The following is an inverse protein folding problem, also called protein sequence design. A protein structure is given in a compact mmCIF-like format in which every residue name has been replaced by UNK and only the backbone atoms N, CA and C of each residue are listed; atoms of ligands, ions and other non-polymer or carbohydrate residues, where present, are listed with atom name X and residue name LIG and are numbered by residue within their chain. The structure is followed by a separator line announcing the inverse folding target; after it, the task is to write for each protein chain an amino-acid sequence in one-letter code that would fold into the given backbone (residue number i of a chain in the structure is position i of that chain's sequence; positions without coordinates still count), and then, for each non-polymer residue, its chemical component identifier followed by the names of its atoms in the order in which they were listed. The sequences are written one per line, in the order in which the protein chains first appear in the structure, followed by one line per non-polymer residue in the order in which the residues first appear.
data_IF_517457510571
#
_entry.id   IF_517457510571
#
_cell.length_a   1.000
_cell.length_b   1.000
_cell.length_c   1.000
_cell.angle_alpha   90.00
_cell.angle_beta   90.00
_cell.angle_gamma   90.00
#
_symmetry.space_group_name_H-M   'P 1'
#
loop_
_entity.id
_entity.type
_entity.pdbx_description
1 polymer ?
#
# COMPACT_ATOMS: atom_id res chain seq x y z
N UNK A 1 5.15 2.46 51.32
CA UNK A 1 5.02 3.14 50.51
C UNK A 1 4.55 2.74 48.89
N UNK A 2 3.37 2.93 48.54
CA UNK A 2 3.08 2.28 47.27
C UNK A 2 2.98 3.45 46.10
N UNK A 3 3.94 3.38 45.39
CA UNK A 3 3.68 4.87 44.40
C UNK A 3 3.14 3.88 43.36
N UNK A 4 1.79 4.88 43.24
CA UNK A 4 0.82 4.84 42.26
C UNK A 4 1.66 4.54 41.17
N UNK A 5 1.58 3.94 39.86
CA UNK A 5 1.52 3.95 38.83
C UNK A 5 0.60 5.33 37.99
N UNK A 6 0.82 6.23 37.31
CA UNK A 6 -0.03 7.06 36.79
C UNK A 6 -0.37 6.65 35.57
N UNK A 7 -1.58 6.48 35.51
CA UNK A 7 -1.87 6.38 34.21
C UNK A 7 -1.71 7.11 32.60
N UNK A 8 -0.65 6.98 32.39
CA UNK A 8 -0.13 7.78 31.02
C UNK A 8 -1.07 7.78 30.07
N UNK A 9 -1.77 5.94 29.89
CA UNK A 9 -2.54 5.54 28.97
C UNK A 9 -3.61 6.16 28.56
N UNK A 10 -4.37 7.37 29.24
CA UNK A 10 -5.53 7.62 28.91
C UNK A 10 -5.53 8.94 27.86
N UNK A 11 -4.37 9.49 27.75
CA UNK A 11 -4.00 11.19 26.85
C UNK A 11 -3.38 10.19 25.38
N UNK A 12 -3.41 9.26 25.44
CA UNK A 12 -3.05 8.57 24.07
C UNK A 12 -4.16 8.42 22.87
N UNK A 13 -5.47 7.70 23.75
CA UNK A 13 -6.26 7.67 22.51
C UNK A 13 -7.60 8.98 22.70
N UNK A 14 -7.09 10.42 22.47
CA UNK A 14 -8.48 11.20 22.16
C UNK A 14 -8.72 11.43 20.62
N UNK A 15 -9.76 11.45 20.82
CA UNK A 15 -10.89 12.19 19.45
C UNK A 15 -10.24 13.02 18.63
N UNK A 16 -10.34 13.50 17.98
CA UNK A 16 -9.84 15.20 16.91
C UNK A 16 -10.54 15.90 17.30
N UNK A 17 -9.76 16.48 17.93
CA UNK A 17 -10.44 18.37 19.06
C UNK A 17 -10.56 19.53 17.36
N UNK A 18 -11.46 19.57 16.92
CA UNK A 18 -11.34 20.97 16.09
C UNK A 18 -11.20 22.39 16.59
N UNK A 19 -10.79 22.35 17.79
CA UNK A 19 -10.46 23.75 18.34
C UNK A 19 -8.72 23.98 18.45
N UNK A 20 -7.53 22.89 18.27
CA UNK A 20 -6.74 22.64 17.88
C UNK A 20 -6.16 22.37 16.88
N UNK A 21 -4.92 22.88 16.17
CA UNK A 21 -4.11 22.80 14.57
C UNK A 21 -3.54 21.05 14.76
N UNK A 22 -3.77 20.43 14.02
CA UNK A 22 -3.16 19.20 13.27
C UNK A 22 -2.09 20.10 13.25
N UNK A 23 -0.66 18.99 13.80
CA UNK A 23 0.47 19.13 13.45
C UNK A 23 0.88 18.02 13.22
N UNK A 24 2.25 18.02 12.35
CA UNK A 24 3.58 16.78 12.50
C UNK A 24 4.46 17.52 12.79
N UNK A 25 5.05 16.92 13.99
CA UNK A 25 6.47 17.36 14.15
C UNK A 25 7.41 16.53 13.81
N UNK A 26 7.37 15.43 13.53
CA UNK A 26 8.34 14.58 12.80
C UNK A 26 7.78 13.58 12.83
N UNK A 27 8.51 12.39 11.95
CA UNK A 27 8.58 11.48 11.56
C UNK A 27 9.84 10.13 10.76
N UNK A 28 9.77 8.87 11.46
CA UNK A 28 10.46 8.11 10.96
C UNK A 28 10.32 6.67 10.44
N UNK A 29 10.67 5.91 9.50
CA UNK A 29 12.61 7.03 9.34
C UNK A 29 11.77 7.78 7.78
N UNK A 30 12.91 8.35 7.49
CA UNK A 30 13.01 9.94 6.45
C UNK A 30 13.10 9.08 5.13
N UNK A 31 13.43 7.81 4.79
CA UNK A 31 13.53 7.32 3.71
C UNK A 31 13.32 5.92 3.91
N UNK A 32 12.76 5.34 2.44
CA UNK A 32 12.28 4.01 2.34
C UNK A 32 11.68 3.52 0.99
N UNK A 33 11.51 2.44 1.04
CA UNK A 33 10.74 2.08 -0.11
C UNK A 33 9.37 1.45 -0.21
N UNK A 34 8.86 1.18 -1.17
CA UNK A 34 7.54 0.52 -1.21
C UNK A 34 7.47 -0.53 0.20
N UNK A 35 5.96 -0.77 0.97
CA UNK A 35 5.68 -1.48 2.11
C UNK A 35 6.65 -1.46 3.60
N UNK A 36 7.51 0.10 3.73
CA UNK A 36 8.30 0.33 4.75
C UNK A 36 7.23 1.01 5.46
N UNK A 37 6.98 0.64 6.86
CA UNK A 37 6.06 1.30 7.84
C UNK A 37 7.01 2.98 7.91
N UNK A 38 5.99 3.47 8.13
CA UNK A 38 6.23 5.07 8.29
C UNK A 38 5.63 5.29 9.75
N UNK A 39 6.25 5.87 11.23
CA UNK A 39 5.46 6.45 11.72
C UNK A 39 5.23 8.00 11.90
N UNK A 40 4.43 8.57 11.55
CA UNK A 40 3.96 10.34 12.09
C UNK A 40 4.09 10.53 13.47
N UNK A 41 4.81 11.45 14.16
CA UNK A 41 4.81 12.26 15.47
C UNK A 41 4.24 13.70 15.33
N UNK A 42 3.37 13.73 16.05
CA UNK A 42 2.71 15.28 15.91
C UNK A 42 1.73 15.28 16.74
N UNK A 43 0.74 15.70 17.08
CA UNK A 43 -0.66 16.39 17.77
C UNK A 43 -1.84 16.42 16.84
N UNK A 44 -2.77 16.32 17.79
CA UNK A 44 -4.08 15.84 17.67
C UNK A 44 -4.81 15.38 16.18
N UNK A 45 -4.24 14.18 15.93
CA UNK A 45 -4.57 13.63 14.81
C UNK A 45 -5.83 12.74 14.92
N UNK A 46 -6.09 12.53 16.45
CA UNK A 46 -7.24 11.83 16.85
C UNK A 46 -7.34 10.35 16.85
N UNK A 47 -8.08 9.61 16.67
CA UNK A 47 -8.44 8.10 16.67
C UNK A 47 -8.95 6.99 15.56
N UNK A 48 -9.43 7.56 15.19
CA UNK A 48 -10.40 6.97 13.96
C UNK A 48 -9.38 7.31 12.51
N UNK A 49 -8.64 6.10 11.76
CA UNK A 49 -7.88 6.42 11.03
C UNK A 49 -9.24 5.90 9.80
N UNK A 50 -10.45 6.05 9.66
CA UNK A 50 -11.33 6.26 8.41
C UNK A 50 -11.68 8.02 8.37
N UNK A 51 -11.26 8.59 9.33
CA UNK A 51 -11.27 10.09 9.04
C UNK A 51 -9.83 10.80 8.45
N UNK A 52 -8.91 9.61 8.52
CA UNK A 52 -7.72 10.54 8.01
C UNK A 52 -7.30 10.16 7.03
N UNK A 53 -6.78 10.38 6.10
CA UNK A 53 -5.53 10.53 4.76
C UNK A 53 -4.42 11.23 4.95
N UNK A 54 -3.22 10.24 4.67
CA UNK A 54 -2.00 9.97 5.07
C UNK A 54 -1.44 10.67 3.41
N UNK A 55 -1.03 11.64 2.98
CA UNK A 55 -0.18 10.85 1.73
C UNK A 55 1.62 11.20 2.34
N UNK A 56 1.94 9.76 1.51
CA UNK A 56 4.12 10.38 1.77
C UNK A 56 3.93 10.53 0.17
N UNK A 57 5.37 11.37 -0.76
CA UNK A 57 5.44 11.61 -1.84
C UNK A 57 4.45 11.65 -2.71
N UNK A 58 3.46 12.18 -2.71
CA UNK A 58 2.52 12.33 -3.68
C UNK A 58 1.37 11.26 -3.96
N UNK A 59 1.82 10.23 -2.98
CA UNK A 59 0.74 8.97 -3.07
C UNK A 59 -0.03 8.93 -1.44
N UNK A 60 -1.32 8.06 -1.49
CA UNK A 60 -1.76 8.18 -0.57
C UNK A 60 -1.42 6.85 0.24
N UNK A 61 -0.73 6.86 1.25
CA UNK A 61 -0.16 5.54 2.16
C UNK A 61 -1.86 5.05 3.20
N UNK A 62 -1.39 3.73 3.52
CA UNK A 62 -2.43 3.04 3.98
C UNK A 62 -2.13 2.74 5.41
N UNK A 63 -3.17 3.46 6.44
CA UNK A 63 -3.19 3.86 7.68
C UNK A 63 -3.37 2.32 8.62
N UNK A 64 -2.49 2.31 9.15
CA UNK A 64 -2.13 0.85 9.98
C UNK A 64 -2.95 1.05 11.24
N UNK A 65 -2.65 2.01 12.00
CA UNK A 65 -3.50 2.73 13.52
C UNK A 65 -2.75 4.26 13.62
N UNK A 66 -3.72 4.68 14.17
CA UNK A 66 -3.51 5.78 14.92
C UNK A 66 -4.19 6.38 16.22
N UNK A 67 -3.33 6.79 17.18
CA UNK A 67 -3.45 7.13 18.33
C UNK A 67 -2.81 9.08 18.38
N UNK A 68 -4.01 9.31 18.77
CA UNK A 68 -4.16 11.12 19.17
C UNK A 68 -2.57 11.89 18.72
N UNK A 69 -1.65 11.01 18.78
CA UNK A 69 -0.14 12.18 19.01
C UNK A 69 0.66 10.70 17.58
N UNK A 70 0.20 9.99 17.43
CA UNK A 70 1.60 8.85 16.83
C UNK A 70 0.34 8.09 15.98
N UNK A 71 0.81 8.39 14.35
CA UNK A 71 0.02 7.43 13.03
C UNK A 71 0.83 6.47 12.60
N UNK A 72 1.01 5.51 12.30
CA UNK A 72 1.29 3.97 11.43
C UNK A 72 1.19 4.20 10.07
N UNK A 73 1.27 4.22 9.52
CA UNK A 73 1.46 3.97 7.88
C UNK A 73 2.05 3.50 6.87
N UNK A 74 2.14 2.80 5.76
CA UNK A 74 2.63 2.28 5.03
C UNK A 74 2.89 3.02 3.75
N UNK A 75 4.39 3.04 3.64
CA UNK A 75 4.83 3.51 1.98
C UNK A 75 4.29 3.19 1.06
N UNK A 76 3.74 3.71 -0.19
CA UNK A 76 2.73 3.25 -0.95
C UNK A 76 3.54 2.65 -1.90
N UNK A 77 2.81 2.27 -2.77
CA UNK A 77 3.19 1.96 -4.12
C UNK A 77 3.59 3.29 -4.98
N UNK A 78 4.57 3.02 -5.87
CA UNK A 78 4.95 4.70 -6.79
C UNK A 78 5.29 5.44 -6.32
N UNK A 79 5.11 6.03 -4.70
CA UNK A 79 5.69 7.35 -4.07
C UNK A 79 6.85 7.74 -4.31
N UNK A 80 7.19 9.21 -4.40
CA UNK A 80 8.29 9.51 -4.84
C UNK A 80 9.31 10.31 -3.96
N UNK A 81 9.91 11.05 -4.01
CA UNK A 81 10.72 11.95 -3.17
C UNK A 81 9.73 13.10 -2.98
N UNK A 82 9.14 13.83 -1.60
CA UNK A 82 8.31 14.59 -1.75
C UNK A 82 7.85 15.05 -0.06
N UNK A 83 6.39 15.32 -0.32
CA UNK A 83 6.06 15.83 1.34
C UNK A 83 5.31 14.75 2.07
N UNK A 84 5.23 14.58 3.46
CA UNK A 84 4.31 13.64 3.34
C UNK A 84 3.38 14.64 4.41
N UNK A 85 2.33 14.71 4.09
CA UNK A 85 0.87 14.98 4.92
C UNK A 85 -0.14 14.61 5.41
N UNK A 86 -0.90 15.23 6.11
CA UNK A 86 -1.90 14.76 6.80
C UNK A 86 -3.27 15.43 6.39
N UNK A 87 -4.68 14.97 6.04
CA UNK A 87 -5.62 15.75 6.46
C UNK A 87 -6.62 14.52 7.01
N UNK A 88 -7.25 15.37 7.74
CA UNK A 88 -8.40 15.30 8.82
C UNK A 88 -10.08 15.11 8.35
N UNK A 89 -11.18 14.49 8.11
CA UNK A 89 -11.89 14.56 7.20
C UNK A 89 -12.95 14.55 8.63
N UNK A 90 -14.12 15.17 8.68
CA UNK A 90 -15.62 15.27 9.53
C UNK A 90 -16.17 13.85 9.22
N UNK A 91 -17.46 13.83 9.50
CA UNK A 91 -18.36 12.81 9.73
C UNK A 91 -19.42 12.76 7.84
N UNK A 92 -19.14 13.71 7.44
CA UNK A 92 -19.49 14.46 6.07
C UNK A 92 -18.69 14.32 4.70
N UNK A 93 -17.57 13.88 5.47
CA UNK A 93 -16.02 13.72 4.09
C UNK A 93 -15.49 15.03 3.85
N UNK A 94 -15.68 16.36 4.72
CA UNK A 94 -15.21 17.37 4.73
C UNK A 94 -14.19 17.47 4.98
N UNK A 95 -12.70 17.88 4.63
CA UNK A 95 -11.67 17.99 4.85
C UNK A 95 -11.62 19.18 6.27
N UNK A 96 -11.34 18.55 7.09
CA UNK A 96 -11.50 20.11 8.38
C UNK A 96 -10.08 20.79 8.97
N UNK A 97 -8.88 19.90 8.80
CA UNK A 97 -7.37 20.22 8.84
C UNK A 97 -6.48 19.58 7.97
N UNK A 98 -5.33 20.32 8.26
CA UNK A 98 -4.42 19.84 7.38
C UNK A 98 -3.16 20.00 8.06
N UNK A 99 -1.82 19.37 7.88
CA UNK A 99 -0.31 19.45 8.11
C UNK A 99 0.07 18.74 6.83
N UNK A 100 1.25 19.43 7.29
CA UNK A 100 2.66 18.89 6.18
C UNK A 100 3.91 18.78 7.11
N UNK A 101 4.84 17.90 6.86
CA UNK A 101 6.16 17.79 7.99
C UNK A 101 6.66 18.51 7.02
N UNK A 102 8.03 19.52 8.03
CA UNK A 102 9.07 20.02 7.19
C UNK A 102 10.04 19.85 6.36
N UNK A 103 10.36 18.24 6.97
CA UNK A 103 11.14 17.12 5.95
C UNK A 103 10.57 16.71 5.36
N UNK A 104 10.90 16.11 3.86
CA UNK A 104 10.29 15.79 2.88
C UNK A 104 11.20 14.18 3.13
N UNK A 105 9.90 13.27 2.70
CA UNK A 105 10.75 11.91 2.72
C UNK A 105 11.57 11.26 1.56
N UNK A 106 12.53 10.96 1.80
CA UNK A 106 13.20 10.35 0.69
C UNK A 106 12.81 8.89 0.25
N UNK A 107 11.85 8.84 -0.75
CA UNK A 107 12.14 7.49 -1.55
C UNK A 107 12.92 6.50 -2.40
N UNK A 108 13.21 5.16 -1.63
CA UNK A 108 14.51 4.51 -2.20
C UNK A 108 13.93 3.30 -2.95
N UNK A 109 14.21 3.26 -4.10
CA UNK A 109 13.69 2.34 -5.10
C UNK A 109 14.49 0.98 -4.97
N UNK A 110 13.33 0.17 -4.30
CA UNK A 110 13.71 -0.96 -4.29
C UNK A 110 13.46 -1.92 -5.98
N UNK A 111 14.33 -2.78 -5.86
CA UNK A 111 13.73 -3.77 -7.04
C UNK A 111 13.64 -5.34 -6.04
N UNK A 112 11.97 -5.51 -6.04
CA UNK A 112 11.10 -6.52 -5.27
C UNK A 112 10.92 -7.67 -6.59
N UNK A 113 11.72 -8.89 -6.32
CA UNK A 113 11.28 -10.14 -7.59
C UNK A 113 10.22 -10.84 -6.54
N UNK A 114 8.83 -11.43 -7.26
CA UNK A 114 8.29 -12.15 -6.35
C UNK A 114 7.26 -12.62 -7.82
N UNK A 115 7.08 -13.81 -7.18
CA UNK A 115 5.80 -14.33 -7.95
C UNK A 115 4.62 -13.85 -7.95
N UNK A 116 4.38 -13.00 -9.40
CA UNK A 116 3.23 -12.55 -9.68
C UNK A 116 2.29 -13.30 -9.58
N UNK A 117 2.25 -14.26 -10.10
CA UNK A 117 1.06 -15.58 -10.49
C UNK A 117 1.38 -17.12 -10.85
N UNK A 118 0.44 -18.15 -10.38
CA UNK A 118 1.11 -19.55 -10.12
C UNK A 118 1.96 -19.97 -9.00
N UNK A 119 1.46 -20.95 -9.03
CA UNK A 119 1.86 -22.17 -7.98
C UNK A 119 2.69 -22.96 -8.62
N UNK A 120 3.80 -23.39 -8.02
CA UNK A 120 4.90 -24.64 -7.96
C UNK A 120 3.92 -25.93 -7.80
N UNK A 121 3.64 -27.01 -8.58
CA UNK A 121 3.27 -27.97 -8.64
C UNK A 121 4.46 -29.04 -8.81
N UNK A 122 3.99 -30.08 -7.92
CA UNK A 122 4.76 -31.25 -7.98
C UNK A 122 4.69 -32.51 -9.27
N UNK A 123 3.80 -32.12 -9.46
CA UNK A 123 3.47 -32.77 -10.63
C UNK A 123 2.93 -32.05 -12.06
N UNK A 124 4.04 -32.51 -13.07
CA UNK A 124 4.30 -31.39 -14.45
C UNK A 124 2.43 -31.33 -14.77
N UNK A 125 2.11 -32.63 -14.88
CA UNK A 125 0.74 -32.96 -15.52
C UNK A 125 -0.18 -31.30 -15.19
N UNK A 126 -0.12 -31.37 -13.47
CA UNK A 126 -1.05 -30.54 -13.26
C UNK A 126 -0.70 -28.60 -13.35
N UNK A 127 0.64 -28.55 -14.01
CA UNK A 127 1.28 -27.59 -13.92
C UNK A 127 0.92 -26.47 -15.25
N UNK A 128 -0.06 -27.22 -16.13
CA UNK A 128 -0.85 -26.55 -17.50
C UNK A 128 -1.75 -25.88 -17.34
N UNK A 129 -2.40 -25.72 -16.67
CA UNK A 129 -3.81 -24.91 -16.42
C UNK A 129 -3.88 -23.57 -16.41
N UNK A 130 -2.66 -23.01 -16.11
CA UNK A 130 -2.28 -21.70 -15.93
C UNK A 130 -3.27 -20.67 -16.03
N UNK A 131 -4.55 -21.08 -15.58
CA UNK A 131 -5.66 -19.93 -15.22
C UNK A 131 -6.40 -19.89 -13.62
N UNK A 132 -6.93 -19.08 -13.55
CA UNK A 132 -7.75 -18.70 -12.53
C UNK A 132 -7.18 -17.68 -11.31
N UNK A 133 -7.13 -17.77 -10.12
CA UNK A 133 -7.03 -16.73 -9.50
C UNK A 133 -4.88 -16.73 -9.34
N UNK A 134 -4.53 -15.85 -9.00
CA UNK A 134 -2.77 -15.73 -8.89
C UNK A 134 -2.70 -16.51 -7.81
N UNK A 135 -3.14 -16.46 -6.70
CA UNK A 135 -2.37 -17.73 -5.68
C UNK A 135 -3.27 -19.11 -6.22
N UNK A 136 -3.96 -19.41 -6.98
CA UNK A 136 -4.83 -20.72 -7.53
C UNK A 136 -4.14 -20.87 -8.99
N UNK A 137 -3.52 -20.44 -10.21
CA UNK A 137 -3.82 -20.79 -10.97
C UNK A 137 -2.13 -21.56 -11.55
N UNK A 138 -2.38 -22.24 -12.16
CA UNK A 138 -0.61 -23.21 -12.35
C UNK A 138 0.21 -22.53 -12.97
N UNK A 139 1.39 -23.07 -13.13
CA UNK A 139 2.33 -22.68 -13.68
C UNK A 139 2.46 -22.56 -15.07
N UNK A 140 2.67 -21.24 -15.39
CA UNK A 140 2.98 -20.65 -16.90
C UNK A 140 3.83 -20.85 -17.21
N UNK A 141 4.17 -22.46 -17.86
CA UNK A 141 5.79 -22.63 -18.71
C UNK A 141 5.97 -22.11 -20.06
N UNK A 142 6.89 -22.27 -20.48
CA UNK A 142 7.05 -21.60 -22.11
C UNK A 142 7.07 -20.24 -22.74
N UNK A 143 6.87 -19.50 -21.51
CA UNK A 143 6.71 -17.72 -21.59
C UNK A 143 7.35 -17.13 -22.29
N UNK A 144 7.67 -16.71 -23.36
CA UNK A 144 8.25 -16.30 -24.33
C UNK A 144 8.48 -14.73 -24.44
N UNK A 145 7.16 -13.52 -24.47
CA UNK A 145 7.08 -12.37 -24.45
C UNK A 145 5.88 -11.94 -23.65
N UNK A 146 6.12 -10.62 -23.60
CA UNK A 146 5.05 -9.83 -22.44
C UNK A 146 4.91 -8.20 -23.36
N UNK A 147 3.48 -8.22 -22.93
CA UNK A 147 2.96 -6.56 -23.37
C UNK A 147 1.79 -6.29 -22.68
N UNK A 148 2.14 -5.03 -21.94
CA UNK A 148 1.58 -4.47 -21.38
C UNK A 148 0.23 -3.09 -21.89
N UNK A 149 -0.82 -3.36 -22.04
CA UNK A 149 -2.08 -2.81 -22.34
C UNK A 149 -2.07 -1.49 -21.63
N UNK A 150 -1.66 -0.25 -22.28
CA UNK A 150 -1.66 1.17 -21.99
C UNK A 150 -3.15 1.66 -21.92
N UNK A 151 -4.34 0.49 -22.90
CA UNK A 151 -5.54 0.87 -22.48
C UNK A 151 -6.05 0.86 -21.35
N UNK A 152 -5.82 -0.64 -20.88
CA UNK A 152 -6.49 -1.01 -19.47
C UNK A 152 -5.48 -0.08 -18.23
N UNK A 153 -4.79 0.92 -18.49
CA UNK A 153 -4.07 1.85 -17.25
C UNK A 153 -2.84 0.73 -16.81
N UNK A 154 -2.16 0.03 -17.64
CA UNK A 154 -1.24 -1.07 -17.79
C UNK A 154 -1.32 -2.06 -16.64
N UNK A 155 -3.24 -2.41 -16.27
CA UNK A 155 -3.70 -3.07 -15.33
C UNK A 155 -3.60 -4.65 -16.25
N UNK A 156 -3.95 -5.06 -17.23
CA UNK A 156 -3.64 -5.99 -18.27
C UNK A 156 -1.98 -6.21 -18.94
N UNK A 157 -1.80 -7.69 -18.44
CA UNK A 157 -0.72 -7.77 -18.91
C UNK A 157 -0.76 -9.59 -20.00
N UNK A 158 -0.61 -9.27 -21.14
CA UNK A 158 -0.31 -10.10 -22.37
C UNK A 158 0.79 -10.82 -22.02
N UNK A 159 0.98 -12.14 -22.33
CA UNK A 159 1.67 -12.92 -22.02
C UNK A 159 1.68 -14.19 -23.43
N UNK A 160 2.48 -14.32 -24.27
CA UNK A 160 2.54 -15.31 -25.15
C UNK A 160 3.45 -16.73 -24.58
N UNK A 161 3.13 -17.90 -25.17
CA UNK A 161 3.52 -19.34 -24.34
C UNK A 161 3.66 -20.23 -25.61
N UNK A 162 5.11 -20.31 -25.81
CA UNK A 162 5.64 -21.12 -26.77
C UNK A 162 5.08 -22.70 -27.19
N UNK A 163 5.29 -22.92 -26.05
CA UNK A 163 4.98 -24.97 -25.44
C UNK A 163 3.39 -24.71 -25.83
N UNK A 164 2.80 -24.07 -25.57
CA UNK A 164 1.05 -24.23 -26.15
C UNK A 164 0.43 -23.53 -26.84
N UNK A 165 1.37 -22.56 -27.65
CA UNK A 165 0.88 -21.62 -28.63
C UNK A 165 -0.28 -21.06 -27.74
N UNK A 166 -0.73 -20.58 -27.21
CA UNK A 166 -1.29 -19.43 -26.19
C UNK A 166 -1.04 -18.41 -26.08
N UNK A 167 -2.13 -17.48 -26.17
CA UNK A 167 -1.87 -16.05 -25.33
C UNK A 167 -2.59 -16.07 -24.05
N UNK A 168 -2.10 -15.40 -23.09
CA UNK A 168 -2.45 -15.31 -21.99
C UNK A 168 -3.45 -13.72 -21.46
N UNK A 169 -3.82 -13.54 -20.80
CA UNK A 169 -3.96 -12.34 -20.15
C UNK A 169 -4.33 -12.33 -18.80
N UNK A 170 -2.74 -11.40 -18.16
CA UNK A 170 -2.88 -11.56 -16.48
C UNK A 170 -3.32 -10.04 -16.60
N UNK A 171 -4.52 -10.25 -15.81
CA UNK A 171 -5.00 -8.90 -14.91
C UNK A 171 -4.80 -8.88 -13.67
N UNK A 172 -4.36 -7.55 -13.65
CA UNK A 172 -3.55 -7.34 -12.34
C UNK A 172 -5.01 -6.45 -11.00
N UNK A 173 -6.18 -5.93 -11.71
CA UNK A 173 -6.91 -5.82 -10.61
C UNK A 173 -7.57 -6.99 -10.10
N UNK A 174 -8.63 -7.30 -11.43
CA UNK A 174 -8.96 -8.82 -10.61
C UNK A 174 -7.81 -9.93 -10.41
N UNK A 175 -6.93 -10.00 -10.57
CA UNK A 175 -5.82 -11.04 -10.17
C UNK A 175 -6.17 -12.24 -10.06
N UNK A 176 -6.40 -12.06 -11.41
CA UNK A 176 -6.70 -13.18 -12.54
C UNK A 176 -5.63 -13.60 -13.38
N UNK A 177 -5.64 -15.12 -13.82
CA UNK A 177 -4.83 -15.36 -15.38
C UNK A 177 -5.96 -15.89 -16.34
N UNK A 178 -6.23 -15.51 -17.33
CA UNK A 178 -6.62 -15.70 -18.04
C UNK A 178 -6.77 -16.53 -20.30
N UNK A 179 -7.21 -17.66 -20.54
CA UNK A 179 -6.83 -18.02 -22.13
C UNK A 179 -7.17 -17.39 -23.13
N UNK A 180 -6.93 -16.26 -23.92
CA UNK A 180 -6.96 -15.08 -24.71
C UNK A 180 -7.47 -16.13 -26.12
N UNK A 181 -6.27 -16.91 -26.49
CA UNK A 181 -6.19 -17.37 -27.76
C UNK A 181 -5.28 -19.44 -27.47
N UNK A 182 -5.61 -19.65 -28.17
CA UNK A 182 -4.93 -21.14 -28.19
C UNK A 182 -4.81 -21.14 -30.12
#
# INVERSE_FOLDING_TARGET
CFTACKDEDKEENLPFDPTKPVVITDFSPKSGGIGNNIILYGENFGNDPKKLKVIVGGKEANIISVKNNILYCVVPRMATEGDVEISVYDDNGEEVAFAEAEEKFTYVKQWLVSTLAGQRFENEKDAFQGEGAFDACGCIKGATWFSFDPKSNFDHLYLTCYNISSIRLIDLEEKTVTMQAS
#
